data_IF_819586186523
#
_entry.id   IF_819586186523
#
_cell.length_a   1.000
_cell.length_b   1.000
_cell.length_c   1.000
_cell.angle_alpha   90.00
_cell.angle_beta   90.00
_cell.angle_gamma   90.00
#
_symmetry.space_group_name_H-M   'P 1'
#
loop_
_entity.id
_entity.type
_entity.pdbx_description
1 polymer ?
#
# COMPACT_ATOMS: atom_id res chain seq x y z
N UNK A 1 -4.73 -12.59 5.23
CA UNK A 1 -5.38 -12.28 4.33
C UNK A 1 -5.82 -10.84 4.26
N UNK A 2 -5.59 -10.25 5.37
CA UNK A 2 -5.80 -8.69 5.59
C UNK A 2 -4.55 -8.18 5.20
N UNK A 3 -3.84 -8.47 5.16
CA UNK A 3 -2.51 -7.95 4.61
C UNK A 3 -2.18 -8.31 3.56
N UNK A 4 -2.10 -9.33 2.81
CA UNK A 4 -1.44 -9.96 1.41
C UNK A 4 -2.94 -9.29 0.38
N UNK A 5 -4.30 -9.27 0.51
CA UNK A 5 -5.06 -9.55 -0.61
C UNK A 5 -4.84 -7.51 -0.67
N UNK A 6 -4.81 -6.89 0.30
CA UNK A 6 -4.74 -4.86 -0.54
C UNK A 6 -3.29 -4.70 -1.32
N UNK A 7 -2.48 -5.83 -0.13
CA UNK A 7 -0.84 -5.44 -1.05
C UNK A 7 -0.64 -5.69 -2.00
N UNK A 8 -1.60 -7.22 -2.37
CA UNK A 8 -1.38 -7.56 -3.83
C UNK A 8 -2.34 -6.89 -4.89
N UNK A 9 -3.46 -6.04 -4.40
CA UNK A 9 -4.21 -5.48 -5.13
C UNK A 9 -3.69 -4.30 -5.45
N UNK A 10 -2.84 -3.55 -4.20
CA UNK A 10 -2.14 -2.32 -4.42
C UNK A 10 -0.81 -2.36 -5.13
N UNK A 11 -0.24 -3.69 -5.47
CA UNK A 11 0.71 -3.77 -6.41
C UNK A 11 0.49 -3.80 -7.99
N UNK A 12 -1.08 -4.48 -8.50
CA UNK A 12 -1.29 -4.69 -9.54
C UNK A 12 -1.94 -2.95 -9.79
N UNK A 13 -2.57 -2.80 -8.84
CA UNK A 13 -3.47 -1.46 -9.37
C UNK A 13 -2.85 -0.48 -9.60
N UNK A 14 -1.40 -0.03 -8.62
CA UNK A 14 -0.45 1.06 -8.47
C UNK A 14 -1.51 2.38 -8.70
N UNK A 15 -2.61 1.99 -8.09
CA UNK A 15 -3.11 3.88 -7.58
C UNK A 15 -4.07 3.17 -6.67
N UNK A 16 -4.55 3.96 -5.57
CA UNK A 16 -5.27 3.94 -3.76
C UNK A 16 -6.86 3.66 -4.26
N UNK A 17 -7.02 4.20 -5.12
CA UNK A 17 -8.70 4.25 -5.31
C UNK A 17 -9.45 2.54 -5.77
N UNK A 18 -8.40 2.20 -6.95
CA UNK A 18 -8.28 1.10 -7.20
C UNK A 18 -8.24 -1.11 -5.96
N UNK A 19 -7.37 -0.22 -5.47
CA UNK A 19 -7.08 -1.84 -4.51
C UNK A 19 -7.82 -1.05 -3.31
N UNK A 20 -8.56 -0.04 -2.76
CA UNK A 20 -9.42 0.30 -1.52
C UNK A 20 -10.55 -0.15 -2.58
N UNK A 21 -11.42 -0.03 -3.56
CA UNK A 21 -12.47 0.08 -4.03
C UNK A 21 -13.01 -1.82 -4.34
N UNK A 22 -11.37 -2.32 -4.47
CA UNK A 22 -11.48 -3.87 -4.57
C UNK A 22 -11.44 -4.83 -3.23
N UNK A 23 -11.04 -4.22 -2.53
CA UNK A 23 -10.32 -4.68 -1.08
C UNK A 23 -11.52 -4.27 0.41
N UNK A 24 -11.88 -3.51 0.05
CA UNK A 24 -12.52 -2.75 1.42
C UNK A 24 -13.94 -3.42 1.58
N UNK A 25 -14.53 -3.87 0.06
CA UNK A 25 -15.54 -4.48 1.13
C UNK A 25 -15.54 -5.89 1.09
N UNK A 26 -14.66 -6.69 0.51
CA UNK A 26 -14.29 -7.82 0.71
C UNK A 26 -13.59 -8.09 2.26
N UNK A 27 -13.26 -7.15 2.77
CA UNK A 27 -12.74 -7.00 4.35
C UNK A 27 -14.09 -6.16 5.21
N UNK A 28 -14.66 -5.36 4.75
CA UNK A 28 -16.19 -5.36 5.63
C UNK A 28 -16.67 -6.63 5.49
N UNK A 29 -16.96 -7.20 4.81
CA UNK A 29 -17.46 -8.79 4.41
C UNK A 29 -16.87 -9.36 5.67
N UNK A 30 -15.71 -9.45 5.88
CA UNK A 30 -15.02 -10.66 6.64
C UNK A 30 -14.94 -10.24 7.82
N UNK A 31 -14.58 -9.20 8.23
CA UNK A 31 -13.83 -8.60 9.24
C UNK A 31 -15.71 -8.18 10.14
N UNK A 32 -16.90 -8.71 9.99
CA UNK A 32 -18.02 -8.22 10.26
C UNK A 32 -18.11 -6.92 11.74
N UNK A 33 -17.37 -6.96 12.07
CA UNK A 33 -17.08 -5.39 13.32
C UNK A 33 -16.35 -4.74 12.48
N UNK A 34 -16.31 -3.24 12.39
CA UNK A 34 -15.46 -1.73 11.61
C UNK A 34 -14.54 -2.02 12.94
N UNK A 35 -13.36 -2.64 13.17
CA UNK A 35 -12.42 -2.03 14.56
C UNK A 35 -11.36 -1.38 12.94
N UNK A 36 -11.36 0.08 13.93
CA UNK A 36 -10.63 0.92 13.08
C UNK A 36 -9.49 0.43 12.64
N UNK A 37 -8.54 -0.36 13.68
CA UNK A 37 -7.33 -0.91 13.45
C UNK A 37 -7.35 -2.17 12.78
N UNK A 38 -8.57 -2.83 11.94
CA UNK A 38 -8.01 -3.77 11.05
C UNK A 38 -8.40 -3.17 9.51
N UNK A 39 -9.18 -1.80 9.60
CA UNK A 39 -9.18 -0.79 8.16
C UNK A 39 -8.34 -0.36 8.16
N UNK A 40 -7.44 0.37 9.30
CA UNK A 40 -6.09 1.12 9.05
C UNK A 40 -4.88 0.26 8.67
N UNK A 41 -5.08 -0.59 9.58
CA UNK A 41 -3.84 -2.09 8.78
C UNK A 41 -3.83 -2.64 7.50
N UNK A 42 -5.32 -2.82 7.15
CA UNK A 42 -5.67 -3.03 6.08
C UNK A 42 -5.03 -2.36 4.70
N UNK A 43 -5.28 -0.88 5.04
CA UNK A 43 -5.35 0.08 4.07
C UNK A 43 -3.64 0.15 4.06
N UNK A 44 -3.26 0.34 4.98
CA UNK A 44 -1.38 0.35 4.98
C UNK A 44 -0.70 -0.17 4.26
N UNK A 45 -1.01 -1.35 4.16
CA UNK A 45 -0.66 -2.91 3.77
C UNK A 45 -1.00 -2.65 2.42
N UNK A 46 -1.97 -2.19 1.83
CA UNK A 46 -2.17 -2.09 0.31
C UNK A 46 -1.82 -0.75 -0.41
N UNK A 47 -1.36 0.83 0.66
CA UNK A 47 -0.89 1.71 0.21
C UNK A 47 1.14 0.90 0.26
N UNK A 48 1.33 0.71 1.30
CA UNK A 48 2.76 -0.19 0.75
C UNK A 48 3.10 -1.03 -0.72
N UNK A 49 1.93 -1.75 -1.05
CA UNK A 49 1.94 -2.30 -2.39
C UNK A 49 1.61 -1.21 -3.58
N UNK A 50 0.76 -0.04 -3.50
CA UNK A 50 1.01 0.60 -4.29
C UNK A 50 2.05 1.54 -4.32
N UNK A 51 3.13 1.62 -3.36
CA UNK A 51 4.11 2.73 -3.65
C UNK A 51 5.72 1.66 -4.38
N UNK A 52 5.47 0.79 -3.84
CA UNK A 52 6.45 -0.35 -4.49
C UNK A 52 6.02 -0.99 -6.02
N UNK A 53 5.02 -0.43 -6.37
CA UNK A 53 4.58 -1.01 -7.72
C UNK A 53 5.37 -0.15 -8.84
N UNK A 54 5.58 -0.82 -9.42
CA UNK A 54 6.42 -0.14 -10.92
C UNK A 54 5.27 0.65 -11.85
N UNK A 55 3.73 0.29 -11.44
CA UNK A 55 2.86 0.99 -12.05
C UNK A 55 2.38 2.46 -11.60
N UNK A 56 2.74 3.09 -10.93
CA UNK A 56 2.87 3.80 -9.96
C UNK A 56 2.77 5.66 -11.11
N UNK A 57 1.56 5.78 -11.48
CA UNK A 57 1.81 6.83 -12.67
C UNK A 57 2.54 8.02 -12.41
N UNK A 58 2.92 8.45 -11.28
CA UNK A 58 4.00 9.06 -10.69
C UNK A 58 5.46 8.86 -10.71
N UNK A 59 5.96 7.21 -10.54
CA UNK A 59 7.06 6.94 -10.52
C UNK A 59 7.39 6.93 -12.01
N UNK A 60 6.68 6.29 -12.97
CA UNK A 60 6.80 6.47 -14.41
C UNK A 60 6.80 7.66 -15.59
N UNK A 61 5.91 8.84 -14.78
CA UNK A 61 6.40 9.89 -15.01
C UNK A 61 7.46 11.07 -14.65
N UNK A 62 7.86 10.15 -14.08
CA UNK A 62 9.57 11.01 -13.07
C UNK A 62 10.50 10.37 -13.81
N UNK A 63 10.77 9.41 -14.30
CA UNK A 63 11.64 8.54 -15.15
C UNK A 63 11.21 8.64 -16.62
N UNK A 64 10.26 8.88 -17.26
CA UNK A 64 9.95 10.09 -18.38
C UNK A 64 10.59 10.65 -18.73
N UNK A 65 10.07 11.99 -17.79
CA UNK A 65 10.22 13.58 -17.45
C UNK A 65 12.04 13.87 -17.60
N UNK A 66 12.59 13.24 -15.69
CA UNK A 66 13.67 13.26 -15.93
C UNK A 66 14.67 12.73 -16.10
N UNK A 67 14.00 11.14 -16.77
CA UNK A 67 15.43 10.55 -17.49
C UNK A 67 16.00 9.34 -15.97
N UNK A 68 15.32 9.51 -14.96
CA UNK A 68 15.62 9.17 -13.79
C UNK A 68 15.90 8.19 -14.14
N UNK A 69 16.79 7.23 -12.61
CA UNK A 69 17.66 5.49 -12.78
C UNK A 69 16.64 4.95 -11.90
N UNK A 70 15.78 4.04 -12.59
CA UNK A 70 14.07 3.94 -11.74
C UNK A 70 15.03 2.94 -10.45
N UNK A 71 16.40 2.38 -10.31
CA UNK A 71 17.04 1.94 -9.02
C UNK A 71 17.14 3.17 -8.32
N UNK A 72 17.60 4.27 -8.38
CA UNK A 72 18.16 5.28 -8.01
C UNK A 72 16.82 5.74 -7.05
N UNK A 73 15.78 5.59 -7.64
CA UNK A 73 14.29 6.10 -7.33
C UNK A 73 13.87 5.37 -6.09
N UNK A 74 13.71 3.81 -6.71
CA UNK A 74 13.49 2.70 -5.46
C UNK A 74 14.52 2.60 -4.15
N UNK A 75 15.60 3.46 -4.37
CA UNK A 75 16.85 3.45 -3.13
C UNK A 75 16.14 4.28 -2.22
N UNK A 76 15.34 5.17 -2.41
CA UNK A 76 14.88 5.96 -1.87
C UNK A 76 13.07 5.93 -1.60
N UNK A 77 12.15 5.45 -2.27
CA UNK A 77 11.06 5.08 -1.98
C UNK A 77 11.35 3.36 -0.97
N UNK A 78 12.62 2.54 -1.19
CA UNK A 78 12.16 1.67 -0.36
C UNK A 78 12.26 2.28 1.68
N UNK A 79 13.53 2.72 1.96
CA UNK A 79 13.15 3.59 3.25
C UNK A 79 11.53 4.21 3.63
N UNK A 80 11.47 4.42 2.77
CA UNK A 80 10.19 5.73 3.32
C UNK A 80 9.16 4.60 2.95
N UNK A 81 8.72 3.62 2.65
CA UNK A 81 7.90 2.70 2.36
C UNK A 81 8.27 1.16 3.58
N UNK A 82 9.32 1.42 4.06
CA UNK A 82 9.56 0.62 5.04
C UNK A 82 8.97 1.08 6.52
N UNK A 83 9.05 2.51 6.64
CA UNK A 83 8.41 3.30 7.68
C UNK A 83 7.08 3.02 8.14
N UNK A 84 6.92 3.12 6.53
CA UNK A 84 5.23 3.23 6.56
C UNK A 84 4.70 1.82 7.19
N UNK A 85 5.27 0.97 6.80
CA UNK A 85 5.33 -0.66 6.84
C UNK A 85 5.19 -0.72 8.53
N UNK A 86 6.40 0.05 9.09
CA UNK A 86 6.57 -0.63 10.93
C UNK A 86 5.59 0.66 11.08
N UNK A 87 5.35 1.60 10.54
CA UNK A 87 4.33 2.13 11.54
C UNK A 87 2.67 1.65 11.57
N UNK A 88 2.76 0.88 10.24
CA UNK A 88 1.13 0.07 10.19
C UNK A 88 1.08 -0.91 11.15
N UNK A 89 2.57 -1.67 11.39
CA UNK A 89 2.83 -2.73 12.02
C UNK A 89 2.53 -2.33 13.42
N UNK A 90 3.02 -1.03 13.72
CA UNK A 90 2.81 -0.62 15.60
C UNK A 90 1.62 -0.23 15.75
N UNK A 91 0.66 0.12 14.83
CA UNK A 91 -0.91 0.71 14.71
C UNK A 91 -1.54 -0.61 14.98
N UNK A 92 -1.33 -1.88 13.91
CA UNK A 92 -1.61 -3.08 14.72
C UNK A 92 -1.27 -3.96 16.19
N UNK A 93 -0.45 -3.44 16.65
CA UNK A 93 0.43 -3.97 18.04
C UNK A 93 -0.75 -3.04 18.80
N UNK A 94 -0.92 -1.60 19.02
CA UNK A 94 -1.38 -0.83 19.42
C UNK A 94 -3.26 -1.10 19.62
N UNK A 95 -3.88 -0.88 18.41
CA UNK A 95 -5.04 -1.63 18.54
C UNK A 95 -5.77 -2.32 18.35
N UNK A 96 -4.88 -3.73 18.65
CA UNK A 96 -5.09 -5.31 19.24
C UNK A 96 -5.51 -5.05 20.43
#
# INVERSE_FOLDING_TARGET
MLFLLPFVSGLLTGVTVGFVGSTFPLILSIAGESSAGIISFAFASGFFGVLLSPLHICLVLTREYFKADMWGVYKKIIPAASVVFLVAVIEYLILR
#
